data_IF_050474955277
#
_entry.id   IF_050474955277
#
_cell.length_a   1.000
_cell.length_b   1.000
_cell.length_c   1.000
_cell.angle_alpha   90.00
_cell.angle_beta   90.00
_cell.angle_gamma   90.00
#
_symmetry.space_group_name_H-M   'P 1'
#
loop_
_entity.id
_entity.type
_entity.pdbx_description
1 polymer ?
#
# COMPACT_ATOMS: atom_id res chain seq x y z
N UNK A 1 -19.22 13.16 18.23
CA UNK A 1 -18.86 12.18 18.43
C UNK A 1 -18.06 12.27 16.93
N UNK A 2 -16.60 11.53 17.32
CA UNK A 2 -15.86 11.52 15.89
C UNK A 2 -16.40 10.57 14.54
N UNK A 3 -16.57 10.98 13.34
CA UNK A 3 -17.08 9.47 12.79
C UNK A 3 -16.31 8.64 12.32
N UNK A 4 -16.27 7.44 12.72
CA UNK A 4 -15.33 6.40 11.91
C UNK A 4 -16.06 6.18 10.46
N UNK A 5 -14.73 6.14 9.80
CA UNK A 5 -14.48 6.04 8.17
C UNK A 5 -14.85 4.31 8.08
N UNK A 6 -15.57 3.89 7.58
CA UNK A 6 -15.94 3.08 7.07
C UNK A 6 -14.57 2.30 6.43
N UNK A 7 -14.34 1.13 6.33
CA UNK A 7 -12.82 0.50 5.62
C UNK A 7 -13.39 -0.35 4.54
N UNK A 8 -13.59 -0.30 3.06
CA UNK A 8 -13.32 -1.04 2.49
C UNK A 8 -13.24 -2.64 2.13
N UNK A 9 -12.15 -2.54 3.07
CA UNK A 9 -12.09 -4.02 3.25
C UNK A 9 -12.27 -5.12 3.92
N UNK A 10 -13.35 -3.94 5.37
CA UNK A 10 -14.17 -4.64 6.10
C UNK A 10 -14.96 -6.12 6.03
N UNK A 11 -15.80 -6.09 5.15
CA UNK A 11 -16.84 -7.01 4.57
C UNK A 11 -15.97 -7.83 4.26
N UNK A 12 -14.92 -8.08 3.64
CA UNK A 12 -14.39 -9.37 3.16
C UNK A 12 -13.43 -9.76 4.25
N UNK A 13 -13.18 -8.88 4.90
CA UNK A 13 -12.14 -9.78 6.29
C UNK A 13 -13.82 -10.65 7.34
N UNK A 14 -14.52 -10.00 7.25
CA UNK A 14 -15.63 -10.98 7.72
C UNK A 14 -15.94 -12.33 7.39
N UNK A 15 -16.16 -11.98 5.68
CA UNK A 15 -16.10 -13.17 4.65
C UNK A 15 -15.28 -14.29 4.82
N UNK A 16 -14.10 -13.47 5.20
CA UNK A 16 -12.35 -14.67 5.56
C UNK A 16 -12.56 -15.15 6.43
N UNK A 17 -12.94 -14.62 7.43
CA UNK A 17 -13.58 -15.35 9.21
C UNK A 17 -14.49 -16.05 9.17
N UNK A 18 -15.26 -16.28 7.76
CA UNK A 18 -16.36 -17.27 7.72
C UNK A 18 -15.83 -18.71 7.16
N UNK A 19 -14.95 -18.52 6.69
CA UNK A 19 -13.93 -19.70 5.54
C UNK A 19 -12.46 -20.13 6.34
N UNK A 20 -11.79 -19.17 7.03
CA UNK A 20 -10.19 -19.79 7.19
C UNK A 20 -10.81 -19.62 8.80
N UNK A 21 -9.56 -20.37 9.51
CA UNK A 21 -9.46 -20.57 10.86
C UNK A 21 -8.87 -19.50 11.10
N UNK A 22 -8.07 -18.77 10.61
CA UNK A 22 -7.15 -17.84 10.42
C UNK A 22 -6.94 -16.60 9.83
N UNK A 23 -7.65 -15.72 10.45
CA UNK A 23 -7.34 -14.22 9.45
C UNK A 23 -6.36 -13.41 9.62
N UNK A 24 -5.00 -12.91 9.00
CA UNK A 24 -4.07 -12.70 8.83
C UNK A 24 -4.45 -10.87 8.31
N UNK A 25 -4.40 -9.67 9.10
CA UNK A 25 -4.07 -8.15 8.44
C UNK A 25 -2.81 -7.91 8.94
N UNK A 26 -2.18 -7.40 7.61
CA UNK A 26 -1.26 -6.57 7.72
C UNK A 26 -1.64 -5.43 7.17
N UNK A 27 -0.49 -4.38 6.64
CA UNK A 27 -0.31 -2.79 6.63
C UNK A 27 0.45 -2.22 7.25
N UNK A 28 0.92 -1.31 6.81
CA UNK A 28 1.77 0.03 7.22
C UNK A 28 0.92 0.19 8.95
N UNK A 29 2.14 0.86 9.59
CA UNK A 29 1.56 1.63 11.06
C UNK A 29 0.69 3.26 10.79
N UNK A 30 -0.01 3.12 11.47
CA UNK A 30 -1.44 3.99 11.83
C UNK A 30 -2.47 3.70 10.14
N UNK A 31 -2.54 2.97 9.78
CA UNK A 31 -3.11 2.57 8.82
C UNK A 31 -4.53 2.21 9.33
N UNK A 32 -5.12 1.61 10.57
CA UNK A 32 -6.27 1.62 11.21
C UNK A 32 -6.10 0.09 11.80
N UNK A 33 -5.05 -0.80 11.51
CA UNK A 33 -5.83 -2.31 11.78
C UNK A 33 -6.14 -2.73 12.88
N UNK A 34 -5.87 -2.28 14.39
CA UNK A 34 -6.39 -2.08 15.54
C UNK A 34 -7.89 -1.99 15.50
N UNK A 35 -7.65 -1.07 15.12
CA UNK A 35 -9.41 -0.06 14.60
C UNK A 35 -10.49 -1.07 14.05
N UNK A 36 -9.86 -1.15 13.05
CA UNK A 36 -11.00 -2.25 11.87
C UNK A 36 -11.22 -3.63 13.04
N UNK A 37 -10.24 -4.43 13.11
CA UNK A 37 -10.21 -5.89 13.83
C UNK A 37 -11.37 -5.26 15.17
N UNK A 38 -11.13 -4.44 16.15
CA UNK A 38 -11.90 -3.90 17.09
C UNK A 38 -13.33 -3.81 16.67
N UNK A 39 -13.36 -3.25 15.33
CA UNK A 39 -15.02 -2.99 15.09
C UNK A 39 -15.43 -3.93 14.31
N UNK A 40 -15.02 -4.80 13.66
CA UNK A 40 -15.86 -5.99 12.97
C UNK A 40 -15.74 -7.55 13.80
N UNK A 41 -14.89 -7.31 14.95
CA UNK A 41 -15.12 -8.64 15.65
C UNK A 41 -15.27 -8.45 17.87
N UNK A 42 -16.14 -7.64 17.67
CA UNK A 42 -16.88 -6.56 19.03
C UNK A 42 -16.69 -8.07 20.19
N UNK A 43 -17.18 -9.10 19.76
CA UNK A 43 -16.86 -10.71 20.63
C UNK A 43 -15.84 -11.41 20.71
N UNK A 44 -14.52 -11.25 19.88
CA UNK A 44 -13.25 -12.23 19.90
C UNK A 44 -12.47 -11.14 21.18
N UNK A 45 -12.44 -12.32 22.06
CA UNK A 45 -11.16 -11.53 22.98
C UNK A 45 -9.96 -10.89 22.24
N UNK A 46 -9.67 -9.69 22.71
CA UNK A 46 -8.71 -8.92 22.39
C UNK A 46 -6.99 -8.70 23.34
N UNK A 47 -6.09 -9.37 22.65
CA UNK A 47 -4.56 -9.04 23.44
C UNK A 47 -3.83 -7.93 22.63
N UNK A 48 -3.18 -7.25 23.06
CA UNK A 48 -1.72 -6.22 22.45
C UNK A 48 -0.61 -7.07 22.78
N UNK A 49 0.45 -7.79 22.02
CA UNK A 49 1.56 -7.71 22.51
C UNK A 49 2.39 -6.74 22.07
N UNK A 50 2.47 -5.27 21.97
CA UNK A 50 2.86 -3.98 22.35
C UNK A 50 3.15 -4.36 23.90
N UNK A 51 2.26 -4.20 24.44
CA UNK A 51 2.10 -4.73 26.41
C UNK A 51 2.86 -5.82 26.15
N UNK A 52 4.09 -5.24 27.39
CA UNK A 52 5.11 -6.04 27.43
C UNK A 52 4.88 -7.44 28.73
N UNK A 53 4.24 -7.63 29.54
CA UNK A 53 3.32 -8.11 30.22
C UNK A 53 3.02 -9.31 29.26
N UNK A 54 1.88 -9.10 28.42
CA UNK A 54 1.22 -10.03 27.37
C UNK A 54 2.27 -10.63 26.65
N UNK A 55 3.11 -9.69 26.31
CA UNK A 55 4.28 -10.47 25.39
C UNK A 55 5.05 -11.18 26.28
N UNK A 56 5.81 -11.11 27.36
CA UNK A 56 6.42 -12.09 27.94
C UNK A 56 5.53 -13.09 28.19
N UNK A 57 4.46 -13.56 28.85
CA UNK A 57 3.58 -14.40 29.31
C UNK A 57 3.36 -15.24 27.79
N UNK A 58 3.04 -14.12 26.65
CA UNK A 58 3.47 -15.19 25.01
C UNK A 58 4.03 -15.82 24.49
N UNK A 59 5.35 -15.41 25.18
CA UNK A 59 6.58 -16.19 24.80
C UNK A 59 7.10 -17.04 25.96
N UNK A 60 6.41 -16.85 26.85
CA UNK A 60 7.26 -18.06 28.10
C UNK A 60 6.49 -18.64 27.97
N UNK A 61 5.19 -19.05 27.90
CA UNK A 61 4.22 -20.02 28.13
C UNK A 61 3.41 -20.09 26.89
N UNK A 62 3.42 -19.88 25.17
CA UNK A 62 2.59 -20.12 24.71
C UNK A 62 1.25 -20.99 24.79
N UNK A 63 1.15 -22.14 25.28
CA UNK A 63 0.80 -22.71 25.34
C UNK A 63 -0.86 -22.22 26.38
N UNK A 64 -0.29 -21.57 27.42
CA UNK A 64 -1.04 -21.54 28.34
C UNK A 64 -1.49 -20.37 28.24
N UNK A 65 -0.88 -19.56 27.75
CA UNK A 65 -0.95 -18.14 26.80
C UNK A 65 -2.56 -18.34 26.10
N UNK A 66 -2.53 -19.13 25.37
CA UNK A 66 -3.34 -19.35 24.05
C UNK A 66 -4.49 -19.93 24.88
N UNK A 67 -4.59 -20.96 25.65
CA UNK A 67 -5.48 -21.50 26.21
C UNK A 67 -6.42 -20.79 27.12
N UNK A 68 -5.94 -19.71 27.77
CA UNK A 68 -6.08 -18.89 29.01
C UNK A 68 -7.46 -17.69 28.07
N UNK A 69 -6.94 -17.52 26.42
CA UNK A 69 -7.37 -16.53 25.58
C UNK A 69 -9.08 -17.17 25.03
N UNK A 70 -8.52 -18.79 25.16
CA UNK A 70 -10.06 -19.20 24.44
C UNK A 70 -10.13 -18.98 23.07
N UNK A 71 -11.53 -19.78 22.87
CA UNK A 71 -11.55 -19.65 21.29
C UNK A 71 -12.28 -18.13 21.06
N UNK A 72 -12.30 -17.66 19.43
CA UNK A 72 -12.43 -16.08 19.06
C UNK A 72 -11.22 -15.38 19.65
N UNK A 73 -10.21 -15.07 19.35
CA UNK A 73 -9.08 -13.91 19.86
C UNK A 73 -8.83 -12.82 18.96
N UNK A 74 -8.42 -11.93 19.21
CA UNK A 74 -7.64 -10.98 18.17
C UNK A 74 -6.35 -10.83 18.63
N UNK A 75 -5.03 -10.96 18.18
CA UNK A 75 -3.74 -11.22 18.67
C UNK A 75 -3.45 -9.75 18.13
N UNK A 76 -3.06 -8.80 18.39
CA UNK A 76 -2.10 -7.38 17.67
C UNK A 76 -1.13 -7.06 17.99
N UNK A 77 -0.41 -7.53 16.73
CA UNK A 77 1.10 -7.31 16.74
C UNK A 77 1.60 -8.57 16.95
N UNK A 78 1.38 -9.57 16.33
CA UNK A 78 1.78 -11.17 16.71
C UNK A 78 3.23 -11.39 16.27
N UNK A 79 4.10 -9.98 14.95
CA UNK A 79 5.44 -10.34 14.99
C UNK A 79 5.88 -9.78 16.36
N UNK A 80 5.75 -9.50 17.28
CA UNK A 80 5.94 -9.08 18.77
C UNK A 80 6.58 -10.64 19.48
N UNK A 81 5.72 -11.72 19.10
CA UNK A 81 5.73 -13.39 19.49
C UNK A 81 5.55 -14.01 18.16
N UNK A 82 6.45 -13.90 17.63
CA UNK A 82 6.36 -15.18 16.13
C UNK A 82 6.09 -16.33 16.82
N UNK A 83 6.49 -16.86 17.47
CA UNK A 83 6.55 -18.44 17.83
C UNK A 83 5.07 -18.47 17.89
N UNK A 84 4.01 -18.35 18.56
CA UNK A 84 2.41 -18.20 18.21
C UNK A 84 2.14 -18.69 17.39
N UNK A 85 2.63 -18.53 16.22
CA UNK A 85 2.14 -18.98 14.84
C UNK A 85 2.18 -20.56 14.83
N UNK A 86 3.39 -21.16 15.61
CA UNK A 86 3.56 -22.73 15.34
C UNK A 86 2.04 -23.37 16.24
N UNK A 87 2.48 -22.35 17.58
CA UNK A 87 1.00 -23.37 18.14
C UNK A 87 -0.55 -22.79 17.90
N UNK A 88 -0.24 -21.37 17.34
CA UNK A 88 -1.73 -21.73 16.39
C UNK A 88 -2.32 -21.95 15.49
N UNK A 89 -1.06 -22.86 15.00
CA UNK A 89 -0.76 -23.73 13.57
C UNK A 89 -1.94 -25.30 14.50
N UNK A 90 -0.90 -25.66 15.56
CA UNK A 90 -1.38 -26.88 16.11
C UNK A 90 -2.74 -26.67 16.30
N UNK A 91 -3.20 -25.35 17.36
CA UNK A 91 -4.84 -25.38 17.90
C UNK A 91 -5.86 -25.50 16.51
N UNK A 92 -5.15 -24.86 15.24
CA UNK A 92 -6.19 -25.07 13.92
C UNK A 92 -6.07 -26.17 13.12
N UNK A 93 -5.45 -26.90 13.63
CA UNK A 93 -5.35 -27.95 12.98
C UNK A 93 -6.17 -29.03 13.55
N UNK A 94 -6.28 -29.27 15.09
CA UNK A 94 -6.78 -29.52 16.26
C UNK A 94 -8.58 -29.33 15.98
N UNK A 95 -8.98 -28.33 15.31
CA UNK A 95 -10.51 -27.95 14.94
C UNK A 95 -10.68 -27.35 13.78
N UNK A 96 -10.17 -28.51 12.19
CA UNK A 96 -10.04 -28.35 11.34
C UNK A 96 -11.60 -27.33 11.31
N UNK A 97 -12.32 -27.47 11.27
CA UNK A 97 -14.16 -27.16 11.16
C UNK A 97 -14.66 -25.93 11.56
N UNK A 98 -13.51 -25.14 12.64
CA UNK A 98 -13.73 -23.78 13.33
C UNK A 98 -12.87 -22.64 12.53
N UNK A 99 -13.58 -21.90 12.26
CA UNK A 99 -13.50 -20.92 11.04
C UNK A 99 -13.76 -19.46 12.14
N UNK A 100 -12.23 -18.64 12.15
CA UNK A 100 -12.51 -17.56 12.48
C UNK A 100 -11.63 -17.28 13.72
N UNK A 101 -11.00 -17.99 14.11
CA UNK A 101 -10.66 -18.39 15.65
C UNK A 101 -9.40 -17.22 15.84
N UNK A 102 -8.85 -16.92 14.89
CA UNK A 102 -7.65 -16.22 15.24
C UNK A 102 -7.87 -15.02 14.19
N UNK A 103 -7.77 -13.68 14.53
CA UNK A 103 -7.69 -12.94 13.76
C UNK A 103 -6.37 -11.75 14.13
N UNK A 104 -5.37 -12.23 13.77
CA UNK A 104 -4.01 -11.60 13.81
C UNK A 104 -3.96 -10.48 12.88
N UNK A 105 -3.24 -9.15 13.72
CA UNK A 105 -2.37 -7.91 13.00
C UNK A 105 -1.13 -8.06 13.08
N UNK A 106 -0.41 -7.55 12.28
CA UNK A 106 0.93 -6.75 12.27
C UNK A 106 1.14 -5.68 11.30
N UNK A 107 2.57 -5.10 11.61
CA UNK A 107 3.01 -4.53 10.47
C UNK A 107 3.80 -5.82 9.83
N UNK A 108 3.42 -5.98 8.59
CA UNK A 108 4.50 -6.49 7.55
C UNK A 108 6.18 -6.21 7.48
N UNK A 109 6.56 -7.44 8.39
CA UNK A 109 7.83 -7.34 7.88
C UNK A 109 8.26 -8.65 7.89
N UNK A 110 9.35 -9.30 6.93
CA UNK A 110 9.61 -10.17 5.86
C UNK A 110 9.96 -11.52 7.01
N UNK A 111 10.54 -11.57 8.24
CA UNK A 111 10.10 -12.16 8.92
C UNK A 111 8.47 -12.94 9.26
N UNK A 112 7.67 -12.19 9.56
CA UNK A 112 6.20 -12.64 10.29
C UNK A 112 5.67 -13.38 8.81
N UNK A 113 6.11 -12.59 7.57
CA UNK A 113 5.63 -13.38 6.16
C UNK A 113 6.17 -14.47 6.06
N UNK A 114 7.18 -14.99 6.55
CA UNK A 114 8.07 -16.09 6.47
C UNK A 114 7.30 -17.50 7.48
N UNK A 115 7.28 -16.80 8.79
CA UNK A 115 6.72 -17.54 9.60
C UNK A 115 4.97 -18.02 9.29
N UNK A 116 4.70 -16.80 8.44
CA UNK A 116 2.97 -17.17 8.58
C UNK A 116 2.89 -18.11 7.53
N UNK A 117 3.89 -18.26 6.05
CA UNK A 117 4.40 -19.00 5.19
C UNK A 117 4.25 -20.71 5.45
N UNK A 118 5.39 -20.44 6.53
CA UNK A 118 5.34 -21.67 7.43
C UNK A 118 4.85 -22.94 7.60
N UNK A 119 4.45 -21.68 8.85
CA UNK A 119 3.19 -22.70 9.70
C UNK A 119 1.68 -22.18 9.57
N UNK A 120 1.64 -21.52 8.82
CA UNK A 120 -0.28 -21.17 8.78
C UNK A 120 -0.64 -21.12 7.27
N UNK A 121 0.35 -21.75 6.13
CA UNK A 121 -0.22 -21.97 4.80
C UNK A 121 -0.93 -23.21 4.79
N UNK A 122 -2.08 -22.37 3.43
CA UNK A 122 -3.75 -23.20 3.43
C UNK A 122 -4.47 -22.68 4.94
N UNK A 123 -4.21 -22.29 5.43
CA UNK A 123 -5.03 -21.97 7.09
C UNK A 123 -5.22 -20.80 7.33
N UNK A 124 -4.64 -19.36 6.49
CA UNK A 124 -4.84 -18.30 6.82
C UNK A 124 -5.30 -17.49 5.53
N UNK A 125 -6.21 -16.74 5.78
CA UNK A 125 -6.46 -15.58 4.61
C UNK A 125 -5.65 -14.06 5.17
N UNK A 126 -5.22 -13.80 4.03
CA UNK A 126 -3.99 -12.29 4.92
C UNK A 126 -4.82 -11.15 3.69
N UNK A 127 -5.03 -10.03 4.50
CA UNK A 127 -5.61 -8.48 3.83
C UNK A 127 -4.25 -7.58 4.46
N UNK A 128 -4.63 -6.55 3.61
CA UNK A 128 -3.24 -5.69 3.22
C UNK A 128 -4.46 -4.55 3.41
N UNK A 129 -4.54 -4.15 4.75
CA UNK A 129 -4.95 -2.20 4.66
C UNK A 129 -3.66 -1.31 4.62
N UNK A 130 -3.95 -0.80 3.56
CA UNK A 130 -3.37 0.38 3.26
C UNK A 130 -4.51 1.73 3.88
N UNK A 131 -3.80 2.95 3.68
CA UNK A 131 -4.31 4.06 4.32
C UNK A 131 -5.49 4.13 2.97
N UNK A 132 -6.43 5.31 3.79
CA UNK A 132 -7.94 5.36 3.06
C UNK A 132 -7.76 5.44 1.27
N UNK A 133 -8.55 5.22 0.78
CA UNK A 133 -9.03 5.03 -1.04
C UNK A 133 -9.55 6.88 -0.62
N UNK A 134 -9.77 7.06 -1.73
CA UNK A 134 -9.89 8.35 -2.26
C UNK A 134 -11.80 7.95 -1.70
N UNK A 135 -12.77 6.99 -2.28
CA UNK A 135 -13.57 6.42 -1.49
C UNK A 135 -14.22 6.93 -0.52
N UNK A 136 -13.54 6.19 0.48
CA UNK A 136 -13.09 5.84 1.44
C UNK A 136 -13.74 7.32 2.45
N UNK A 137 -12.63 8.23 1.66
CA UNK A 137 -12.63 9.85 2.17
C UNK A 137 -13.94 10.72 1.75
N UNK A 138 -14.88 10.09 0.84
CA UNK A 138 -16.07 10.65 0.19
C UNK A 138 -15.47 12.00 -0.84
N UNK A 139 -14.50 10.66 -1.56
CA UNK A 139 -13.63 11.54 -2.80
C UNK A 139 -13.16 12.73 -2.94
N UNK A 140 -12.95 13.38 -1.48
CA UNK A 140 -11.70 14.48 -0.98
C UNK A 140 -12.75 16.03 -1.53
N UNK A 141 -11.71 16.93 -1.48
CA UNK A 141 -12.06 18.11 -1.40
C UNK A 141 -11.23 18.72 -2.77
N UNK A 142 -10.46 19.79 -2.18
CA UNK A 142 -9.39 20.44 -3.43
C UNK A 142 -8.52 19.24 -4.15
N UNK A 143 -7.96 19.18 -5.11
CA UNK A 143 -6.96 18.51 -5.60
C UNK A 143 -5.78 18.35 -4.72
N UNK A 144 -5.20 19.45 -4.99
CA UNK A 144 -3.92 19.81 -4.22
C UNK A 144 -3.77 19.26 -2.63
N UNK A 145 -4.77 19.70 -2.07
CA UNK A 145 -5.08 19.96 -0.34
C UNK A 145 -5.10 18.45 -0.02
N UNK A 146 -6.10 17.72 -1.02
CA UNK A 146 -6.47 15.81 -0.62
C UNK A 146 -4.78 15.34 -0.98
N UNK A 147 -3.81 15.66 -2.13
CA UNK A 147 -2.75 15.31 -2.18
C UNK A 147 -1.40 15.36 -1.01
N UNK A 148 -1.61 16.82 -0.56
CA UNK A 148 -0.66 17.02 0.32
C UNK A 148 -0.81 16.23 1.69
N UNK A 149 -2.34 16.57 2.10
CA UNK A 149 -2.64 15.80 3.33
C UNK A 149 -2.43 14.59 3.31
N UNK A 150 -2.52 13.64 2.22
CA UNK A 150 -2.35 12.69 2.32
C UNK A 150 -3.62 11.63 2.47
N UNK A 151 -2.91 9.94 2.96
CA UNK A 151 -4.27 9.54 3.24
C UNK A 151 -4.53 8.64 4.57
N UNK A 152 -3.17 8.90 5.59
CA UNK A 152 -3.31 8.31 6.66
C UNK A 152 -4.32 8.47 8.01
N UNK A 153 -5.29 7.39 8.24
CA UNK A 153 -6.47 7.92 8.57
C UNK A 153 -6.59 8.83 10.13
N UNK A 154 -5.19 8.73 10.65
CA UNK A 154 -5.21 9.45 11.60
C UNK A 154 -5.35 11.52 11.22
N UNK A 155 -4.77 11.32 10.03
CA UNK A 155 -4.73 12.84 10.25
C UNK A 155 -5.81 13.39 9.92
N UNK A 156 -7.40 12.38 8.98
CA UNK A 156 -8.60 12.85 9.01
C UNK A 156 -9.13 12.68 10.34
N UNK A 157 -9.04 11.62 10.69
CA UNK A 157 -9.83 11.55 12.22
C UNK A 157 -9.45 12.65 13.10
N UNK A 158 -8.47 13.06 13.48
CA UNK A 158 -8.13 14.18 14.11
C UNK A 158 -7.76 15.37 13.63
N UNK A 159 -8.04 15.92 11.97
CA UNK A 159 -8.07 16.93 12.02
C UNK A 159 -6.45 17.62 12.32
N UNK A 160 -5.50 16.80 11.85
CA UNK A 160 -3.83 17.12 12.36
C UNK A 160 -3.68 18.05 11.44
N UNK A 161 -2.88 18.86 11.43
CA UNK A 161 -1.76 19.22 10.11
C UNK A 161 -1.30 17.96 9.90
N UNK A 162 -0.78 18.16 8.63
CA UNK A 162 -0.60 16.69 7.85
C UNK A 162 1.22 16.82 7.87
N UNK A 163 2.14 17.87 7.94
CA UNK A 163 3.42 18.24 8.27
C UNK A 163 3.73 18.00 9.32
N UNK A 164 2.97 18.49 10.66
CA UNK A 164 3.23 17.63 11.66
C UNK A 164 3.45 16.17 11.77
N UNK A 165 1.75 15.84 11.83
CA UNK A 165 1.93 14.47 12.17
C UNK A 165 2.62 13.39 11.37
N UNK A 166 3.45 13.84 10.03
CA UNK A 166 3.68 12.84 9.21
C UNK A 166 5.46 13.41 9.86
N UNK A 167 6.08 13.83 10.70
CA UNK A 167 7.12 14.90 10.83
C UNK A 167 6.89 13.46 11.53
N UNK A 168 6.33 13.36 12.92
CA UNK A 168 5.99 12.09 14.24
C UNK A 168 6.07 10.76 13.81
N UNK A 169 5.55 10.93 12.54
CA UNK A 169 5.10 9.38 11.82
C UNK A 169 6.45 8.86 11.51
N UNK A 170 7.13 9.50 11.09
CA UNK A 170 8.78 9.43 10.57
C UNK A 170 9.75 8.99 11.77
N UNK A 171 9.59 10.27 12.33
CA UNK A 171 10.68 9.93 13.82
C UNK A 171 10.17 9.07 14.65
N UNK A 172 9.05 8.37 14.65
CA UNK A 172 8.78 7.64 15.37
C UNK A 172 8.58 5.93 14.97
N UNK A 173 8.23 5.83 13.56
CA UNK A 173 7.94 4.41 13.30
C UNK A 173 8.73 4.42 12.54
N UNK A 174 9.02 4.85 11.48
CA UNK A 174 10.19 4.86 9.80
C UNK A 174 11.32 4.50 10.65
N UNK A 175 11.82 5.46 11.65
CA UNK A 175 13.27 5.30 12.42
C UNK A 175 13.69 4.03 13.12
N UNK A 176 12.44 4.06 13.90
CA UNK A 176 12.23 2.48 14.75
C UNK A 176 12.22 0.92 13.82
N UNK A 177 11.39 1.15 12.94
CA UNK A 177 11.26 -0.17 12.18
C UNK A 177 12.22 -0.24 11.27
N UNK A 178 13.23 0.90 10.63
CA UNK A 178 14.53 0.63 10.06
C UNK A 178 15.46 0.11 11.22
N UNK A 179 15.45 0.67 12.53
CA UNK A 179 16.51 0.10 13.17
C UNK A 179 16.52 -1.53 13.55
N UNK A 180 15.31 -1.92 13.72
CA UNK A 180 14.93 -3.00 13.94
C UNK A 180 15.30 -4.08 13.14
N UNK A 181 14.80 -3.20 11.97
CA UNK A 181 15.10 -4.34 10.77
C UNK A 181 16.45 -4.76 10.18
N UNK A 182 17.51 -3.45 10.17
CA UNK A 182 18.55 -3.26 9.29
C UNK A 182 19.67 -3.24 9.87
N UNK A 183 20.13 -3.29 11.26
CA UNK A 183 20.95 -2.53 12.34
C UNK A 183 21.62 -1.70 11.40
N UNK A 184 20.74 -0.55 10.83
CA UNK A 184 21.26 0.96 10.44
C UNK A 184 22.20 1.55 11.47
N UNK A 185 23.32 1.54 10.85
CA UNK A 185 24.46 2.30 11.56
C UNK A 185 24.66 3.78 11.37
N UNK A 186 23.81 4.44 10.13
CA UNK A 186 23.87 5.66 9.99
C UNK A 186 21.96 5.72 9.58
N UNK A 187 21.25 6.36 10.68
CA UNK A 187 19.94 6.63 10.06
C UNK A 187 19.83 8.13 9.49
N UNK A 188 20.79 8.69 9.53
CA UNK A 188 21.14 10.44 8.76
C UNK A 188 21.07 10.05 7.29
N UNK A 189 21.77 9.01 6.84
CA UNK A 189 22.39 8.37 5.48
C UNK A 189 20.86 7.79 5.04
N UNK A 190 20.16 6.63 6.00
CA UNK A 190 18.62 6.47 5.71
C UNK A 190 17.82 7.12 5.57
N UNK A 191 17.37 8.49 6.25
CA UNK A 191 16.66 9.99 6.12
C UNK A 191 17.23 10.23 4.83
N UNK A 192 18.26 10.64 4.46
CA UNK A 192 18.86 10.89 3.12
C UNK A 192 18.21 10.19 2.10
N UNK A 193 18.42 9.29 2.11
CA UNK A 193 17.86 7.79 1.28
C UNK A 193 16.64 8.13 0.82
N UNK A 194 15.45 8.55 1.81
CA UNK A 194 14.34 8.46 1.87
C UNK A 194 13.67 9.23 1.00
N UNK A 195 14.59 10.89 1.56
CA UNK A 195 14.12 11.82 0.55
C UNK A 195 14.75 11.41 -0.51
N UNK A 196 15.70 10.93 -1.32
CA UNK A 196 15.94 10.69 -2.53
C UNK A 196 14.83 10.09 -3.47
N UNK A 197 14.45 9.06 -2.21
CA UNK A 197 13.52 7.49 -3.02
C UNK A 197 11.87 8.95 -3.31
N UNK A 198 11.56 10.09 -2.40
CA UNK A 198 10.31 10.76 -2.83
C UNK A 198 10.79 11.54 -3.48
N UNK A 199 12.07 12.05 -4.26
CA UNK A 199 12.26 13.26 -4.75
C UNK A 199 11.94 12.15 -6.92
N UNK A 200 12.28 10.73 -6.50
CA UNK A 200 12.28 9.78 -7.76
C UNK A 200 11.01 8.65 -7.51
N UNK A 201 9.49 9.33 -6.76
CA UNK A 201 8.61 8.44 -7.07
C UNK A 201 8.23 8.64 -8.53
N UNK A 202 7.37 7.33 -8.82
CA UNK A 202 7.13 7.62 -10.21
C UNK A 202 8.16 6.96 -11.58
N UNK A 203 9.55 7.10 -10.84
CA UNK A 203 10.61 6.79 -12.23
C UNK A 203 10.80 5.25 -11.74
N UNK A 204 11.77 5.19 -13.06
CA UNK A 204 12.55 3.78 -13.01
C UNK A 204 13.75 3.81 -11.72
N UNK A 205 13.73 2.56 -10.97
CA UNK A 205 14.14 2.68 -9.93
C UNK A 205 15.67 2.65 -10.38
N UNK A 206 16.36 3.31 -10.42
CA UNK A 206 17.98 3.18 -10.57
C UNK A 206 18.68 3.04 -9.15
N UNK A 207 18.43 1.79 -8.81
CA UNK A 207 19.47 1.75 -7.32
C UNK A 207 20.64 2.45 -7.03
N UNK A 208 21.82 1.98 -8.32
CA UNK A 208 23.13 2.47 -8.60
C UNK A 208 23.71 4.07 -8.07
N UNK A 209 22.32 4.71 -8.84
CA UNK A 209 22.32 5.97 -8.83
C UNK A 209 21.72 6.43 -7.53
N UNK A 210 21.09 5.83 -6.59
CA UNK A 210 20.49 5.96 -5.11
C UNK A 210 21.64 5.87 -4.54
N UNK A 211 22.22 4.67 -4.70
CA UNK A 211 23.18 4.26 -3.68
C UNK A 211 24.55 5.79 -3.82
N UNK A 212 24.65 5.63 -4.80
CA UNK A 212 25.77 7.09 -5.64
C UNK A 212 25.65 8.46 -4.44
N UNK A 213 23.98 8.85 -5.21
CA UNK A 213 24.34 9.99 -4.25
C UNK A 213 23.94 9.62 -2.52
N UNK A 214 23.91 8.79 -2.26
CA UNK A 214 23.81 8.69 -0.62
C UNK A 214 25.16 8.18 -0.07
N UNK A 215 26.15 8.00 -0.91
CA UNK A 215 27.59 7.78 -0.45
C UNK A 215 27.63 6.33 0.29
N UNK A 216 26.32 5.29 -0.37
CA UNK A 216 26.53 3.93 0.15
C UNK A 216 26.83 2.64 -1.02
N UNK A 217 27.05 1.27 -0.66
CA UNK A 217 26.86 0.59 -1.30
C UNK A 217 25.73 0.30 -2.38
N UNK A 218 25.71 -0.54 -3.57
CA UNK A 218 24.60 -0.78 -4.16
C UNK A 218 23.72 -1.77 -3.85
N UNK A 219 24.43 -2.61 -3.30
CA UNK A 219 23.54 -3.82 -2.32
C UNK A 219 22.91 -3.22 -1.11
N UNK A 220 23.63 -2.50 -0.44
CA UNK A 220 22.95 -1.23 0.83
C UNK A 220 21.50 -0.77 0.72
N UNK A 221 21.56 0.19 -0.72
CA UNK A 221 20.77 0.52 -1.39
C UNK A 221 19.05 -0.46 -1.95
N UNK A 222 19.82 -1.67 -2.11
CA UNK A 222 19.07 -2.83 -2.76
C UNK A 222 17.79 -3.30 -0.99
N UNK A 223 19.06 -3.30 -0.31
CA UNK A 223 18.01 -4.17 1.39
C UNK A 223 17.67 -2.82 1.37
N UNK A 224 17.58 -1.69 1.57
CA UNK A 224 16.74 -0.69 2.07
C UNK A 224 15.73 -0.78 1.63
N UNK A 225 15.61 -0.65 -0.14
CA UNK A 225 13.99 -0.27 -0.90
C UNK A 225 13.25 -1.76 -0.37
N UNK A 226 13.76 -2.67 -0.04
CA UNK A 226 13.32 -4.06 0.10
C UNK A 226 12.78 -3.77 1.77
N UNK A 227 13.33 -3.15 2.51
CA UNK A 227 12.71 -2.75 3.39
C UNK A 227 11.52 -1.67 3.65
N UNK A 228 11.44 -0.48 2.79
CA UNK A 228 10.81 0.45 2.78
C UNK A 228 9.45 -0.07 1.90
N UNK A 229 9.84 -1.38 1.20
CA UNK A 229 8.65 -2.21 0.76
C UNK A 229 8.06 -2.96 1.26
N UNK A 230 8.52 -3.87 2.29
CA UNK A 230 8.10 -4.21 3.60
C UNK A 230 7.75 -3.72 4.43
N UNK A 231 7.92 -2.56 4.63
CA UNK A 231 6.96 -1.46 5.48
C UNK A 231 5.84 -0.58 5.04
N UNK A 232 5.69 -0.80 3.78
CA UNK A 232 5.08 -0.39 2.89
C UNK A 232 5.07 1.20 2.82
N UNK A 233 6.22 1.35 2.89
CA UNK A 233 6.55 2.88 2.45
C UNK A 233 6.61 3.17 0.97
N UNK A 234 7.19 2.15 0.20
CA UNK A 234 6.69 2.35 -1.12
C UNK A 234 6.54 1.28 -1.83
N UNK A 235 6.18 1.00 -3.20
CA UNK A 235 6.19 -0.12 -3.41
C UNK A 235 6.99 -0.10 -5.15
N UNK A 236 6.80 -1.26 -5.87
CA UNK A 236 8.02 -1.86 -6.92
C UNK A 236 6.60 -1.84 -8.32
N UNK A 237 6.07 -0.64 -9.46
CA UNK A 237 5.67 -1.11 -10.55
C UNK A 237 6.45 -2.15 -11.93
N UNK A 238 6.31 -3.54 -11.99
CA UNK A 238 6.74 -3.73 -13.06
C UNK A 238 6.52 -3.29 -14.09
N UNK A 239 7.07 -3.75 -15.12
CA UNK A 239 7.25 -3.59 -16.44
C UNK A 239 5.77 -4.39 -16.99
N UNK A 240 5.26 -3.92 -18.07
CA UNK A 240 4.81 -5.01 -18.78
C UNK A 240 5.28 -5.64 -19.68
N UNK A 241 4.89 -7.03 -19.79
CA UNK A 241 5.55 -7.83 -21.08
C UNK A 241 5.05 -8.99 -21.71
N UNK A 242 4.21 -9.11 -23.00
CA UNK A 242 4.11 -10.33 -23.23
C UNK A 242 4.51 -11.43 -22.74
N UNK A 243 5.56 -11.82 -22.99
CA UNK A 243 6.78 -13.17 -21.85
C UNK A 243 6.77 -12.38 -20.68
N UNK A 244 6.15 -13.64 -19.44
CA UNK A 244 6.20 -12.96 -18.30
C UNK A 244 7.53 -13.40 -17.60
N UNK A 245 8.48 -14.05 -17.79
CA UNK A 245 9.59 -14.08 -17.87
C UNK A 245 10.74 -12.62 -18.12
N UNK A 246 10.32 -11.59 -18.43
CA UNK A 246 10.66 -10.67 -19.05
C UNK A 246 10.09 -9.58 -18.29
N UNK A 247 8.71 -9.61 -17.54
CA UNK A 247 8.29 -8.07 -16.62
C UNK A 247 9.13 -9.19 -15.34
N UNK A 248 9.60 -9.99 -14.89
CA UNK A 248 10.38 -9.89 -13.53
C UNK A 248 11.96 -9.38 -13.54
N UNK A 249 12.37 -9.66 -14.67
CA UNK A 249 13.65 -9.18 -15.48
C UNK A 249 14.34 -7.67 -15.23
N UNK A 250 13.18 -7.22 -15.58
CA UNK A 250 13.34 -5.69 -16.09
C UNK A 250 13.36 -4.66 -15.28
N UNK A 251 13.81 -3.39 -15.40
CA UNK A 251 13.45 -2.32 -14.23
C UNK A 251 12.56 -1.55 -14.17
N UNK A 252 11.72 -2.16 -12.79
CA UNK A 252 10.05 -1.53 -12.72
C UNK A 252 10.38 -0.06 -12.26
N UNK A 253 9.46 0.52 -12.35
CA UNK A 253 9.37 2.22 -11.39
C UNK A 253 8.76 2.12 -10.30
N UNK A 254 9.33 2.99 -9.09
CA UNK A 254 8.87 3.22 -7.92
C UNK A 254 7.52 4.24 -7.42
N UNK A 255 7.34 4.09 -6.56
CA UNK A 255 6.03 4.37 -6.41
C UNK A 255 6.08 4.77 -4.52
N UNK A 256 5.67 5.73 -3.58
CA UNK A 256 5.41 5.91 -2.36
C UNK A 256 4.01 5.36 -2.01
N UNK A 257 3.37 4.49 -1.32
CA UNK A 257 1.81 4.14 -0.70
C UNK A 257 1.05 5.53 -0.46
N UNK A 258 1.74 6.79 -0.29
CA UNK A 258 1.08 8.14 0.48
C UNK A 258 1.72 9.05 -0.25
N UNK A 259 1.18 9.86 -1.13
CA UNK A 259 1.08 11.33 -1.65
C UNK A 259 1.89 12.18 -0.16
N UNK A 260 0.99 12.43 0.95
CA UNK A 260 1.52 12.78 1.85
C UNK A 260 2.67 12.87 2.55
N UNK A 261 3.11 11.15 2.56
CA UNK A 261 4.77 11.46 3.30
C UNK A 261 5.95 11.73 1.99
N UNK A 262 5.31 11.66 0.49
CA UNK A 262 6.11 12.08 -0.24
C UNK A 262 5.85 14.11 -0.37
N UNK A 263 5.28 14.63 0.00
CA UNK A 263 5.08 16.10 0.31
C UNK A 263 5.62 16.27 1.58
N UNK A 264 5.77 15.33 2.69
CA UNK A 264 6.54 15.90 3.73
C UNK A 264 8.17 15.75 3.88
N UNK A 265 8.72 14.46 2.87
CA UNK A 265 9.77 13.90 2.90
C UNK A 265 10.47 15.26 1.57
N UNK A 266 9.72 16.16 0.57
CA UNK A 266 10.02 17.00 -0.39
C UNK A 266 10.10 18.24 0.05
N UNK A 267 9.96 18.47 1.46
CA UNK A 267 9.25 19.93 1.98
C UNK A 267 7.81 20.53 1.93
N UNK A 268 7.62 19.90 1.11
CA UNK A 268 5.90 20.62 0.34
C UNK A 268 5.30 20.75 1.66
N UNK A 269 4.99 22.16 2.49
CA UNK A 269 4.47 22.22 3.76
C UNK A 269 3.14 23.19 3.36
N UNK A 270 2.15 23.13 2.24
CA UNK A 270 1.14 23.07 1.78
C UNK A 270 0.31 23.17 0.30
N UNK A 271 -0.86 23.07 0.53
CA UNK A 271 -1.32 22.33 -0.89
C UNK A 271 -0.90 23.94 -2.05
N UNK A 272 -1.09 24.36 -1.75
CA UNK A 272 -0.64 25.66 -2.61
C UNK A 272 0.86 25.64 -3.59
N UNK A 273 1.52 25.37 -2.44
CA UNK A 273 3.26 25.22 -2.79
C UNK A 273 3.52 23.61 -3.40
N UNK A 274 2.30 22.59 -3.26
CA UNK A 274 2.47 21.50 -4.03
C UNK A 274 1.78 21.48 -5.69
N UNK A 275 0.71 22.81 -5.44
CA UNK A 275 -0.13 23.14 -6.74
C UNK A 275 0.99 23.60 -7.92
N UNK A 276 1.88 24.39 -7.43
CA UNK A 276 3.18 24.98 -7.93
C UNK A 276 4.31 24.25 -8.13
N UNK A 277 4.54 23.08 -7.62
CA UNK A 277 5.93 22.69 -7.16
C UNK A 277 6.51 21.37 -9.02
N UNK A 278 7.21 21.75 -9.32
CA UNK A 278 7.53 20.88 -10.18
C UNK A 278 7.65 19.27 -10.03
N UNK A 279 7.28 18.32 -9.02
CA UNK A 279 6.88 17.17 -8.63
C UNK A 279 5.61 16.68 -8.73
N UNK A 280 4.45 17.91 -9.27
CA UNK A 280 3.40 18.04 -8.94
C UNK A 280 2.42 17.08 -9.88
N UNK A 281 3.03 16.79 -11.00
CA UNK A 281 2.60 15.34 -11.71
C UNK A 281 3.72 14.26 -11.30
N UNK A 282 4.17 13.58 -11.25
CA UNK A 282 5.13 12.31 -10.22
C UNK A 282 4.21 12.79 -9.46
N UNK A 283 3.61 13.10 -8.06
CA UNK A 283 3.11 13.28 -6.90
C UNK A 283 1.58 12.42 -7.34
N UNK A 284 0.90 13.29 -8.65
CA UNK A 284 -0.45 12.55 -9.16
C UNK A 284 -0.34 11.52 -9.01
N UNK A 285 0.54 11.24 -10.64
CA UNK A 285 0.68 9.31 -10.83
C UNK A 285 0.80 8.63 -9.50
N UNK A 286 1.44 9.37 -8.57
CA UNK A 286 1.61 8.64 -7.39
C UNK A 286 0.09 7.92 -6.62
N UNK A 287 -0.69 9.21 -6.86
CA UNK A 287 -2.33 9.07 -6.02
C UNK A 287 -2.86 8.35 -6.87
N UNK A 288 -2.80 8.06 -8.35
CA UNK A 288 -3.18 7.21 -9.32
C UNK A 288 -3.46 5.89 -8.76
N UNK A 289 -1.95 5.81 -9.19
CA UNK A 289 -1.17 4.05 -8.81
C UNK A 289 -2.05 3.71 -7.49
N UNK A 290 -1.56 4.65 -6.24
CA UNK A 290 -1.79 4.18 -5.18
C UNK A 290 -3.30 3.41 -4.93
N UNK A 291 -4.37 4.60 -5.27
CA UNK A 291 -6.04 3.84 -5.63
C UNK A 291 -6.09 2.60 -6.19
N UNK A 292 -5.17 2.60 -7.60
CA UNK A 292 -5.33 0.70 -7.83
C UNK A 292 -4.79 -0.17 -7.07
N UNK A 293 -3.83 -0.47 -6.36
CA UNK A 293 -3.63 -1.03 -5.12
C UNK A 293 -4.49 -1.19 -4.17
N UNK A 294 -5.08 -0.19 -3.66
CA UNK A 294 -5.85 0.14 -2.54
C UNK A 294 -7.64 -1.01 -3.58
N UNK A 295 -7.27 -0.66 -4.44
CA UNK A 295 -8.81 -1.05 -4.73
C UNK A 295 -8.66 -2.76 -5.08
N UNK A 296 -7.21 -3.58 -5.36
CA UNK A 296 -6.96 -4.94 -5.08
C UNK A 296 -7.13 -5.00 -4.05
N UNK A 297 -5.97 -4.56 -2.94
CA UNK A 297 -5.97 -4.68 -1.55
C UNK A 297 -7.08 -4.72 -0.62
N UNK A 298 -7.70 -3.80 -0.92
CA UNK A 298 -9.54 -3.72 -0.15
C UNK A 298 -10.77 -4.84 -0.76
N UNK A 299 -10.17 -5.73 -1.95
CA UNK A 299 -10.88 -6.70 -2.54
C UNK A 299 -10.21 -8.15 -1.86
N UNK A 300 -9.40 -8.43 -1.28
CA UNK A 300 -8.06 -9.37 -1.30
C UNK A 300 -7.49 -9.96 -2.77
N UNK A 301 -7.61 -9.48 -3.72
CA UNK A 301 -7.10 -9.71 -4.35
C UNK A 301 -5.46 -9.25 -4.93
N UNK A 302 -5.00 -10.72 -6.21
CA UNK A 302 -3.87 -10.22 -6.48
C UNK A 302 -3.47 -8.88 -7.03
N UNK A 303 -3.14 -8.53 -7.07
CA UNK A 303 -2.60 -7.08 -8.39
C UNK A 303 -1.76 -7.58 -9.72
N UNK A 304 -3.09 -6.54 -10.40
CA UNK A 304 -3.04 -7.19 -12.43
C UNK A 304 -2.86 -5.95 -12.98
N UNK A 305 -1.45 -5.18 -12.43
CA UNK A 305 -1.00 -3.76 -12.85
C UNK A 305 0.49 -3.55 -13.44
N UNK A 306 0.61 -3.18 -14.14
CA UNK A 306 2.15 -2.95 -14.99
C UNK A 306 2.47 -1.43 -15.14
N UNK A 307 3.46 -1.05 -15.58
CA UNK A 307 3.92 0.21 -16.51
C UNK A 307 4.20 -0.28 -18.20
N UNK A 308 4.10 0.35 -19.14
CA UNK A 308 4.09 -0.23 -20.53
C UNK A 308 5.32 1.24 -20.71
N UNK A 309 6.67 0.76 -21.44
CA UNK A 309 7.76 0.94 -21.99
C UNK A 309 8.56 0.29 -23.42
N UNK A 310 8.50 0.74 -24.20
CA UNK A 310 8.70 0.38 -25.52
C UNK A 310 10.20 0.92 -25.47
N UNK A 311 11.17 0.24 -26.76
CA UNK A 311 12.50 0.45 -27.37
C UNK A 311 12.48 2.39 -27.98
N UNK A 312 11.19 2.53 -28.41
CA UNK A 312 11.44 3.87 -28.63
C UNK A 312 10.80 4.88 -27.37
N UNK A 313 11.27 4.82 -26.50
CA UNK A 313 10.49 5.13 -25.19
C UNK A 313 9.47 5.71 -25.00
N UNK A 314 8.23 5.28 -26.17
CA UNK A 314 6.88 5.48 -25.68
C UNK A 314 6.44 4.86 -24.73
N UNK A 315 5.52 5.28 -23.65
CA UNK A 315 5.78 5.20 -22.44
C UNK A 315 4.22 5.55 -21.97
N UNK A 316 3.15 4.23 -21.13
CA UNK A 316 2.02 3.98 -20.65
C UNK A 316 1.89 4.13 -19.32
N UNK A 317 1.67 5.07 -18.35
CA UNK A 317 1.81 4.79 -16.80
C UNK A 317 1.44 3.89 -16.51
N UNK A 318 0.43 3.30 -16.59
CA UNK A 318 -0.24 2.06 -16.45
C UNK A 318 -1.06 0.88 -17.09
N UNK A 319 -0.56 -0.08 -17.45
CA UNK A 319 -1.44 -1.16 -17.68
C UNK A 319 -2.00 -2.00 -16.66
N UNK A 320 -3.90 -2.27 -16.80
CA UNK A 320 -4.27 -2.82 -16.07
C UNK A 320 -5.32 -4.62 -16.62
N UNK A 321 -4.80 -5.22 -16.22
CA UNK A 321 -5.41 -7.08 -16.67
C UNK A 321 -6.65 -7.32 -15.54
N UNK A 322 -7.43 -6.35 -15.55
CA UNK A 322 -8.86 -6.94 -14.75
C UNK A 322 -9.81 -7.54 -15.10
N UNK A 323 -10.71 -7.80 -14.78
CA UNK A 323 -11.68 -8.58 -15.18
C UNK A 323 -12.75 -8.62 -16.48
N UNK A 324 -12.77 -6.51 -16.59
CA UNK A 324 -13.63 -6.41 -17.69
C UNK A 324 -12.55 -6.33 -18.94
N UNK A 325 -11.27 -6.86 -18.73
CA UNK A 325 -10.71 -7.07 -20.02
C UNK A 325 -9.17 -5.79 -19.52
N UNK A 326 -8.28 -5.55 -20.97
CA UNK A 326 -7.16 -4.52 -20.52
C UNK A 326 -7.31 -3.08 -20.58
N UNK A 327 -6.81 -2.47 -19.60
CA UNK A 327 -7.58 -0.90 -19.71
C UNK A 327 -5.54 -0.48 -19.54
N UNK A 328 -5.14 0.67 -20.93
CA UNK A 328 -4.43 1.24 -20.90
C UNK A 328 -5.14 2.47 -19.84
N UNK A 329 -4.00 3.38 -19.39
CA UNK A 329 -4.33 4.29 -18.45
C UNK A 329 -2.79 5.70 -18.08
N UNK A 330 -3.61 6.72 -19.38
CA UNK A 330 -2.37 7.85 -19.23
C UNK A 330 -2.83 8.57 -17.77
N UNK A 331 -1.74 9.26 -17.18
CA UNK A 331 -2.29 10.19 -16.12
C UNK A 331 -1.69 11.44 -16.20
N UNK A 332 -2.54 12.31 -16.08
CA UNK A 332 -2.26 13.64 -16.25
C UNK A 332 -2.72 14.84 -15.14
N UNK A 333 -1.61 15.56 -14.45
CA UNK A 333 -2.20 16.25 -13.36
C UNK A 333 -2.93 17.33 -13.72
N UNK A 334 -3.17 17.78 -15.03
CA UNK A 334 -3.88 19.08 -15.34
C UNK A 334 -4.69 18.39 -15.25
N UNK A 335 -5.91 20.08 -15.24
CA UNK A 335 -7.23 20.29 -14.92
C UNK A 335 -7.95 20.04 -16.19
N UNK A 336 -7.22 20.63 -17.51
CA UNK A 336 -7.88 21.01 -18.62
C UNK A 336 -7.55 20.14 -18.95
N UNK A 337 -8.94 18.78 -19.91
CA UNK A 337 -8.16 17.65 -20.69
C UNK A 337 -7.79 18.36 -22.31
N UNK A 338 -7.02 17.24 -22.81
CA UNK A 338 -5.79 17.55 -24.08
C UNK A 338 -5.84 16.54 -24.54
N UNK A 339 -6.69 16.70 -26.05
CA UNK A 339 -6.44 15.43 -26.76
C UNK A 339 -5.49 14.94 -27.35
N UNK A 340 -4.68 15.19 -27.41
CA UNK A 340 -3.45 14.73 -27.16
C UNK A 340 -2.85 13.71 -26.41
N UNK A 341 -3.36 14.36 -24.89
CA UNK A 341 -3.12 13.11 -24.18
C UNK A 341 -3.78 11.58 -24.13
N UNK A 342 -4.48 11.35 -24.87
CA UNK A 342 -4.73 10.13 -25.72
C UNK A 342 -4.28 9.85 -26.53
N UNK A 343 -3.55 10.39 -27.45
CA UNK A 343 -2.71 9.99 -28.87
C UNK A 343 -1.59 8.81 -28.85
N UNK A 344 -1.05 8.88 -27.56
CA UNK A 344 0.13 7.90 -27.10
C UNK A 344 -1.00 7.05 -27.28
N UNK A 345 -1.91 6.40 -26.40
CA UNK A 345 -2.54 5.30 -25.59
C UNK A 345 -3.05 4.95 -26.91
N UNK A 346 -3.90 5.43 -28.41
CA UNK A 346 -4.13 4.97 -29.68
C UNK A 346 -3.06 4.58 -30.18
N UNK A 347 -1.60 4.61 -30.39
CA UNK A 347 -0.63 4.05 -31.16
C UNK A 347 -0.35 2.66 -30.31
N UNK A 348 -0.17 3.02 -29.04
CA UNK A 348 0.05 2.13 -27.99
C UNK A 348 -0.57 0.84 -28.18
N UNK A 349 -2.17 1.39 -28.50
CA UNK A 349 -3.16 -0.34 -28.25
C UNK A 349 -2.67 -1.03 -28.99
N UNK A 350 -2.48 -0.45 -30.38
CA UNK A 350 -1.88 -1.81 -31.65
C UNK A 350 -1.63 -2.65 -31.24
N UNK A 351 -0.15 -2.67 -29.99
CA UNK A 351 0.70 -3.56 -29.90
C UNK A 351 0.31 -4.73 -29.11
N UNK A 352 -0.98 -4.54 -28.92
CA UNK A 352 -1.87 -5.08 -27.46
C UNK A 352 -2.69 -5.98 -28.79
N UNK A 353 -2.75 -7.32 -28.12
CA UNK A 353 -3.47 -8.24 -29.16
C UNK A 353 -5.01 -8.45 -29.31
N UNK A 354 -5.68 -7.56 -27.82
CA UNK A 354 -7.01 -7.61 -27.69
C UNK A 354 -7.05 -5.97 -27.82
N UNK A 355 -7.90 -5.49 -27.90
CA UNK A 355 -8.65 -3.97 -28.29
C UNK A 355 -8.50 -3.61 -26.85
N UNK A 356 -7.63 -2.94 -26.12
CA UNK A 356 -7.32 -2.28 -25.15
C UNK A 356 -8.66 -1.27 -24.41
N UNK A 357 -9.04 -1.20 -23.43
CA UNK A 357 -10.32 -0.20 -22.95
C UNK A 357 -8.95 1.12 -22.82
N UNK A 358 -9.05 2.66 -22.93
CA UNK A 358 -8.21 3.66 -23.49
C UNK A 358 -9.11 4.72 -21.87
N UNK A 359 -8.08 5.48 -21.44
CA UNK A 359 -8.54 6.07 -20.41
C UNK A 359 -7.05 6.94 -20.09
N UNK A 360 -7.64 8.57 -19.64
CA UNK A 360 -6.82 9.28 -19.19
C UNK A 360 -7.37 10.04 -17.54
N UNK A 361 -6.82 9.34 -16.62
CA UNK A 361 -7.26 10.09 -15.35
C UNK A 361 -6.51 11.43 -15.42
N UNK A 362 -6.95 12.17 -15.03
CA UNK A 362 -7.02 13.76 -14.99
C UNK A 362 -7.21 14.43 -13.46
N UNK A 363 -6.45 15.70 -13.07
CA UNK A 363 -6.99 16.39 -12.63
C UNK A 363 -8.23 17.37 -12.64
N UNK A 364 -8.73 17.24 -13.61
CA UNK A 364 -9.87 17.86 -13.96
C UNK A 364 -11.42 17.66 -13.43
N UNK A 365 -12.49 17.56 -13.96
CA UNK A 365 -13.62 17.28 -12.83
C UNK A 365 -14.65 16.90 -13.58
N UNK A 366 -15.07 16.78 -14.99
CA UNK A 366 -15.66 16.59 -16.41
C UNK A 366 -15.40 14.97 -16.64
N UNK A 367 -16.43 13.78 -16.57
CA UNK A 367 -16.53 12.85 -16.89
C UNK A 367 -16.84 12.81 -18.93
N UNK A 368 -15.87 12.27 -19.44
CA UNK A 368 -16.03 12.74 -20.86
C UNK A 368 -15.38 11.76 -21.55
N UNK A 369 -15.77 11.34 -22.80
CA UNK A 369 -14.86 10.60 -24.03
C UNK A 369 -15.00 11.67 -25.15
N UNK A 370 -13.29 11.35 -25.47
CA UNK A 370 -12.45 11.95 -26.86
C UNK A 370 -12.11 11.18 -27.41
N UNK A 371 -12.69 11.07 -29.09
CA UNK A 371 -11.62 10.19 -29.89
C UNK A 371 -11.69 8.96 -29.18
N UNK A 372 -12.47 7.78 -28.92
CA UNK A 372 -12.37 6.66 -28.17
C UNK A 372 -11.98 6.78 -27.12
N UNK A 373 -10.95 7.48 -26.35
CA UNK A 373 -10.52 7.47 -24.97
C UNK A 373 -11.16 8.19 -23.97
N UNK A 374 -11.77 7.87 -22.92
CA UNK A 374 -12.31 8.08 -21.61
C UNK A 374 -11.48 9.09 -20.88
N UNK A 375 -11.87 10.08 -20.63
CA UNK A 375 -11.17 11.18 -19.51
C UNK A 375 -12.00 11.36 -18.32
N UNK A 376 -11.26 10.61 -17.04
CA UNK A 376 -11.64 10.60 -16.50
C UNK A 376 -11.43 11.35 -14.81
N UNK A 377 -12.19 11.59 -14.11
CA UNK A 377 -11.64 12.54 -12.91
C UNK A 377 -11.25 12.33 -12.15
N UNK A 378 -10.31 12.64 -11.17
CA UNK A 378 -9.77 12.07 -9.98
C UNK A 378 -10.45 11.45 -9.35
N UNK A 379 -11.61 12.29 -9.07
CA UNK A 379 -12.63 12.33 -8.03
C UNK A 379 -13.12 10.66 -8.17
N UNK A 380 -13.69 10.31 -9.46
CA UNK A 380 -14.17 9.14 -10.43
C UNK A 380 -13.47 8.04 -10.55
N UNK A 381 -12.11 8.32 -9.94
CA UNK A 381 -11.08 6.97 -10.38
C UNK A 381 -11.97 5.46 -10.23
N UNK A 382 -12.86 5.56 -9.36
CA UNK A 382 -13.32 4.11 -8.60
C UNK A 382 -14.59 3.61 -9.93
N UNK A 383 -14.65 4.72 -11.16
CA UNK A 383 -15.60 4.13 -11.96
C UNK A 383 -14.75 3.01 -13.13
N UNK A 384 -13.01 3.32 -12.70
CA UNK A 384 -12.17 2.44 -13.60
C UNK A 384 -12.54 1.12 -13.00
N UNK A 385 -13.25 0.45 -11.93
CA UNK A 385 -13.25 -0.51 -10.98
C UNK A 385 -14.32 -1.64 -11.09
N UNK A 386 -15.20 -0.66 -11.71
CA UNK A 386 -16.46 -1.69 -12.19
C UNK A 386 -16.93 -2.73 -12.59
#
# INVERSE_FOLDING_TARGET
MKKYLKRQLGPKLVQWARQYPVVMLTGPRQSGKTTLVKSLFPKHAYVNLENPVERDYATVDPVAFLGQLGRRVVIDEIQRAPTLLSHIQSMVDEAPDEHGHFILTGSQNLQLMRGVSQSLAGRTAIGSLLPFSISEIGGGGNLWKTLWQGFFPRIFHDNLDPTEALSFYTATYLERDVRELVKVRDLSRFLQFLRLCAGRTGQLLNAANLAADCGIAGKTALEWISILEASYIVRRLPPWFANVSKRLSKTPKMYFLDTGLVCYLLGISSADQLASHPLRGAIFETFVMTEFWKHYANRGMADKIWHYRDGGQREIDLVNEGSAGRMLVEIKSGQTPHAEWGETLKRISAVFPDAPQLYVVYGGTSDQIRGGVRFVPWRSIDSLFV
#
